data_IF_234879926656
#
_entry.id   IF_234879926656
#
_cell.length_a   1.000
_cell.length_b   1.000
_cell.length_c   1.000
_cell.angle_alpha   90.00
_cell.angle_beta   90.00
_cell.angle_gamma   90.00
#
_symmetry.space_group_name_H-M   'P 1'
#
loop_
_entity.id
_entity.type
_entity.pdbx_description
1 polymer ?
#
# COMPACT_ATOMS: atom_id res chain seq x y z
N UNK A 1 -65.99 17.47 -31.68
CA UNK A 1 -66.64 16.97 -31.06
C UNK A 1 -65.24 16.91 -28.97
N UNK A 2 -65.85 16.81 -28.52
CA UNK A 2 -65.60 16.98 -26.94
C UNK A 2 -66.47 16.33 -26.46
N UNK A 3 -66.42 16.34 -25.05
CA UNK A 3 -65.25 15.41 -24.08
C UNK A 3 -66.40 14.53 -23.17
N UNK A 4 -65.38 13.88 -22.65
CA UNK A 4 -65.86 12.78 -20.96
C UNK A 4 -64.68 11.86 -20.89
N UNK A 5 -64.47 11.66 -19.81
CA UNK A 5 -64.53 12.19 -18.68
C UNK A 5 -63.34 10.75 -17.68
N UNK A 6 -62.85 11.59 -16.37
CA UNK A 6 -62.86 10.58 -14.84
C UNK A 6 -61.08 10.69 -14.72
N UNK A 7 -61.02 11.61 -13.95
CA UNK A 7 -59.72 11.25 -12.59
C UNK A 7 -60.54 10.21 -11.20
N UNK A 8 -59.39 10.52 -10.26
CA UNK A 8 -58.48 8.92 -10.29
C UNK A 8 -59.25 8.79 -8.53
N UNK A 9 -58.65 7.30 -8.41
CA UNK A 9 -59.28 6.23 -6.77
C UNK A 9 -57.53 5.80 -6.28
N UNK A 10 -57.07 6.40 -5.48
CA UNK A 10 -57.37 6.44 -4.02
C UNK A 10 -56.82 5.14 -3.19
N UNK A 11 -55.76 5.65 -2.44
CA UNK A 11 -54.83 4.33 -1.52
C UNK A 11 -55.31 3.72 -0.74
N UNK A 12 -55.11 2.92 0.11
CA UNK A 12 -54.95 1.77 1.22
C UNK A 12 -54.06 2.73 2.00
N UNK A 13 -54.42 3.74 3.03
CA UNK A 13 -54.12 4.17 4.60
C UNK A 13 -53.66 2.77 5.18
N UNK A 14 -52.48 3.15 5.45
CA UNK A 14 -52.08 2.24 6.60
C UNK A 14 -51.57 3.27 7.88
N UNK A 15 -52.41 3.72 9.08
CA UNK A 15 -52.50 4.17 10.14
C UNK A 15 -51.25 3.42 10.74
N UNK A 16 -50.44 4.13 12.02
CA UNK A 16 -49.68 3.68 13.09
C UNK A 16 -50.39 3.36 14.53
N UNK A 17 -49.63 2.41 14.89
CA UNK A 17 -49.67 2.02 16.38
C UNK A 17 -48.41 2.92 17.47
N UNK A 18 -49.58 4.28 18.19
CA UNK A 18 -49.39 4.67 18.92
C UNK A 18 -48.84 3.55 20.27
N UNK A 19 -47.98 3.55 21.16
CA UNK A 19 -47.89 4.78 22.66
C UNK A 19 -46.74 4.40 23.20
N UNK A 20 -45.67 4.60 23.75
CA UNK A 20 -46.19 5.82 24.33
C UNK A 20 -44.94 6.45 25.75
N UNK A 21 -44.76 7.94 25.66
CA UNK A 21 -44.39 8.55 27.24
C UNK A 21 -42.98 7.70 27.59
N UNK A 22 -41.80 8.56 27.72
CA UNK A 22 -42.11 9.31 28.80
C UNK A 22 -41.07 10.74 28.80
N UNK A 23 -41.14 11.83 28.99
CA UNK A 23 -40.42 13.29 28.93
C UNK A 23 -39.46 13.09 29.96
N UNK A 24 -38.06 13.45 29.85
CA UNK A 24 -37.49 14.66 30.44
C UNK A 24 -37.61 14.86 31.99
N UNK A 25 -36.22 14.90 32.27
CA UNK A 25 -36.06 16.24 32.80
C UNK A 25 -34.60 16.87 32.91
N UNK A 26 -34.32 17.68 32.44
CA UNK A 26 -32.73 18.16 33.09
C UNK A 26 -32.26 18.91 34.33
N UNK A 27 -31.08 18.74 34.70
CA UNK A 27 -30.38 20.06 35.36
C UNK A 27 -29.07 19.75 36.18
N UNK A 28 -28.53 20.89 35.17
CA UNK A 28 -27.22 21.23 36.30
C UNK A 28 -26.29 20.77 37.35
N UNK A 29 -25.01 20.71 37.51
CA UNK A 29 -24.26 20.47 38.23
C UNK A 29 -22.58 20.23 38.01
N UNK A 30 -21.86 21.85 38.22
CA UNK A 30 -20.92 22.25 38.50
C UNK A 30 -19.75 21.39 38.51
N UNK A 31 -18.33 21.59 38.38
CA UNK A 31 -17.30 21.21 38.97
C UNK A 31 -17.00 21.06 40.31
N UNK A 32 -16.15 20.51 41.05
CA UNK A 32 -15.08 19.84 41.68
C UNK A 32 -14.18 18.75 41.81
N UNK A 33 -12.87 19.83 41.60
CA UNK A 33 -11.39 19.36 42.03
C UNK A 33 -11.25 18.26 42.68
N UNK A 34 -10.90 16.98 43.00
CA UNK A 34 -10.62 16.01 43.59
C UNK A 34 -8.69 15.69 43.86
N UNK A 35 -8.32 16.24 44.87
CA UNK A 35 -6.89 15.97 44.95
C UNK A 35 -7.01 14.59 45.66
N UNK A 36 -6.31 13.85 44.70
CA UNK A 36 -5.92 12.31 45.14
C UNK A 36 -4.68 11.83 45.04
N UNK A 37 -4.00 11.69 46.03
CA UNK A 37 -2.67 11.29 46.16
C UNK A 37 -2.34 9.85 46.40
N UNK A 38 -1.98 9.12 45.68
CA UNK A 38 -1.71 7.76 46.33
C UNK A 38 -1.34 7.14 44.73
N UNK A 39 -0.15 6.18 44.72
CA UNK A 39 0.93 5.77 45.13
C UNK A 39 1.60 4.75 43.83
N UNK A 40 2.84 5.13 44.18
CA UNK A 40 4.21 4.38 43.46
C UNK A 40 3.72 2.71 43.01
N UNK A 41 3.49 2.57 41.26
CA UNK A 41 3.81 1.21 40.79
C UNK A 41 4.42 1.31 39.80
N UNK A 42 5.65 0.88 39.89
CA UNK A 42 6.69 0.98 38.87
C UNK A 42 6.54 -0.05 37.84
N UNK A 43 5.97 0.42 36.99
CA UNK A 43 5.77 -0.24 35.61
C UNK A 43 7.00 0.38 34.56
N UNK A 44 8.15 -0.55 34.47
CA UNK A 44 8.77 0.39 33.43
C UNK A 44 8.34 -0.18 31.81
N UNK A 45 8.01 1.24 31.54
CA UNK A 45 7.51 1.60 30.42
C UNK A 45 8.71 1.58 29.40
N UNK A 46 8.76 0.54 28.74
CA UNK A 46 9.74 -0.29 27.65
C UNK A 46 9.70 0.99 26.31
N UNK A 47 10.13 1.97 26.32
CA UNK A 47 9.86 2.97 25.30
C UNK A 47 10.33 2.23 24.18
N UNK A 48 9.73 3.22 23.12
CA UNK A 48 10.00 2.65 21.32
C UNK A 48 11.40 2.85 21.37
N UNK A 49 12.55 3.91 22.10
CA UNK A 49 13.90 3.97 21.86
C UNK A 49 14.28 2.43 22.18
N UNK A 50 14.16 1.58 22.65
CA UNK A 50 14.61 0.23 22.56
C UNK A 50 14.77 -0.37 21.31
N UNK A 51 13.54 -0.31 20.21
CA UNK A 51 14.08 -1.15 18.79
C UNK A 51 15.00 -0.80 18.22
N UNK A 52 14.90 0.81 18.36
CA UNK A 52 16.18 1.47 17.22
C UNK A 52 17.25 0.91 17.74
N UNK A 53 18.02 0.96 19.17
CA UNK A 53 18.85 0.39 19.77
C UNK A 53 19.66 -0.79 19.18
N UNK A 54 18.50 -1.62 18.93
CA UNK A 54 18.42 -3.49 18.80
C UNK A 54 19.25 -3.48 17.70
N UNK A 55 18.72 -2.68 16.34
CA UNK A 55 19.23 -2.77 15.19
C UNK A 55 20.70 -2.20 14.50
N UNK A 56 20.89 -1.12 15.98
CA UNK A 56 22.11 -0.51 15.52
C UNK A 56 23.53 -1.78 15.73
N UNK A 57 23.20 -2.75 16.42
CA UNK A 57 24.31 -3.58 16.56
C UNK A 57 24.33 -4.74 15.18
N UNK A 58 23.29 -4.41 14.64
CA UNK A 58 24.03 -5.40 13.35
C UNK A 58 24.78 -4.77 12.05
N UNK A 59 25.11 -4.13 12.51
CA UNK A 59 26.02 -3.64 11.33
C UNK A 59 27.16 -4.11 11.53
N UNK A 60 27.12 -5.26 10.87
CA UNK A 60 27.93 -6.22 9.69
C UNK A 60 28.54 -5.57 8.60
N UNK A 61 29.37 -4.39 8.02
CA UNK A 61 29.62 -3.94 6.91
C UNK A 61 28.90 -4.40 6.15
N UNK A 62 27.87 -3.83 5.39
CA UNK A 62 27.21 -4.47 3.65
C UNK A 62 28.22 -4.39 2.91
N UNK A 63 28.75 -4.95 1.81
CA UNK A 63 30.00 -5.31 1.05
C UNK A 63 29.12 -4.08 -0.40
N UNK A 64 29.98 -3.18 -0.25
CA UNK A 64 29.54 -2.27 -1.32
C UNK A 64 30.47 -2.30 -2.50
N UNK A 65 29.98 -2.04 -3.92
CA UNK A 65 30.59 -2.37 -4.97
C UNK A 65 29.71 -0.83 -5.80
N UNK A 66 31.11 -0.26 -6.30
CA UNK A 66 30.30 0.81 -6.85
C UNK A 66 31.33 0.82 -8.32
N UNK A 67 31.14 0.32 -9.61
CA UNK A 67 31.12 0.84 -10.61
C UNK A 67 30.77 0.72 -11.73
N UNK A 68 30.96 1.81 -12.60
CA UNK A 68 30.17 1.92 -13.89
C UNK A 68 30.86 0.87 -15.02
N UNK A 69 30.61 0.23 -15.52
CA UNK A 69 30.71 -0.29 -16.55
C UNK A 69 29.81 -0.32 -18.02
N UNK A 70 30.62 0.01 -18.79
CA UNK A 70 30.01 -0.22 -20.61
C UNK A 70 29.74 -1.43 -20.83
N UNK A 71 28.91 -1.52 -21.73
CA UNK A 71 27.84 -2.37 -22.07
C UNK A 71 28.46 -3.91 -23.27
N UNK A 72 29.69 -3.77 -23.57
CA UNK A 72 31.00 -4.60 -24.12
C UNK A 72 31.69 -5.48 -23.49
N UNK A 73 31.81 -5.04 -22.02
CA UNK A 73 32.08 -6.54 -21.23
C UNK A 73 31.73 -7.48 -20.24
N UNK A 74 30.18 -8.00 -20.12
CA UNK A 74 29.87 -8.39 -19.60
C UNK A 74 29.91 -10.10 -20.15
N UNK A 75 30.76 -10.28 -19.60
CA UNK A 75 30.83 -12.25 -18.96
C UNK A 75 31.80 -12.21 -17.60
N UNK A 76 30.95 -11.72 -16.32
CA UNK A 76 31.66 -11.58 -15.53
C UNK A 76 33.04 -12.94 -15.18
N UNK A 77 33.54 -12.11 -14.78
CA UNK A 77 34.81 -13.47 -14.25
C UNK A 77 34.42 -14.44 -13.23
N UNK A 78 35.50 -15.48 -13.63
CA UNK A 78 34.53 -16.83 -12.66
C UNK A 78 34.95 -16.36 -10.69
N UNK A 79 35.97 -15.53 -10.82
CA UNK A 79 36.47 -14.93 -9.37
C UNK A 79 35.60 -13.84 -8.95
N UNK A 80 34.91 -13.00 -9.94
CA UNK A 80 33.59 -12.30 -9.44
C UNK A 80 32.25 -12.98 -8.71
N UNK A 81 31.74 -13.99 -10.27
CA UNK A 81 30.86 -15.05 -9.84
C UNK A 81 30.87 -15.68 -8.57
N UNK A 82 31.84 -15.96 -8.25
CA UNK A 82 32.39 -16.97 -6.68
C UNK A 82 32.37 -15.97 -5.48
N UNK A 83 32.36 -14.50 -5.74
CA UNK A 83 32.37 -13.41 -4.77
C UNK A 83 30.72 -13.03 -4.23
N UNK A 84 29.85 -13.09 -5.19
CA UNK A 84 28.75 -12.73 -5.55
C UNK A 84 28.14 -13.72 -4.99
N UNK A 85 28.31 -15.21 -5.45
CA UNK A 85 27.68 -16.39 -4.58
C UNK A 85 27.64 -16.38 -3.25
N UNK A 86 28.85 -16.17 -2.90
CA UNK A 86 29.67 -15.89 -1.16
C UNK A 86 28.71 -15.17 -0.75
N UNK A 87 28.44 -13.88 -1.39
CA UNK A 87 27.42 -12.62 -1.19
C UNK A 87 26.17 -13.03 -0.62
N UNK A 88 25.34 -13.97 -1.12
CA UNK A 88 24.10 -14.10 -1.56
C UNK A 88 23.59 -15.29 -0.14
N UNK A 89 25.02 -16.32 -0.23
CA UNK A 89 24.62 -17.32 0.83
C UNK A 89 25.06 -16.50 2.32
N UNK A 90 25.80 -15.22 1.95
CA UNK A 90 26.07 -14.61 3.83
C UNK A 90 24.30 -13.80 3.74
N UNK A 91 23.47 -13.71 2.67
CA UNK A 91 22.05 -13.20 3.11
C UNK A 91 21.75 -13.81 3.56
N UNK A 92 21.27 -15.00 2.80
CA UNK A 92 20.44 -16.24 3.41
C UNK A 92 20.80 -16.87 4.63
N UNK A 93 22.00 -17.24 5.10
CA UNK A 93 22.35 -17.14 6.24
C UNK A 93 21.81 -16.37 7.74
N UNK A 94 22.04 -15.04 7.53
CA UNK A 94 21.45 -13.79 8.28
C UNK A 94 19.87 -14.23 7.90
N UNK A 95 19.19 -14.60 6.97
CA UNK A 95 17.90 -14.04 6.91
C UNK A 95 17.26 -15.39 7.85
N UNK A 96 18.23 -16.90 7.91
CA UNK A 96 17.41 -18.52 8.83
C UNK A 96 17.51 -17.82 9.72
N UNK A 97 18.37 -16.48 10.82
CA UNK A 97 19.17 -16.18 11.61
C UNK A 97 17.99 -15.89 12.56
N UNK A 98 17.09 -15.17 11.54
CA UNK A 98 16.09 -14.00 12.44
C UNK A 98 15.01 -14.81 12.65
N UNK A 99 14.30 -13.96 14.27
CA UNK A 99 13.02 -14.79 14.62
C UNK A 99 12.25 -14.48 13.94
N UNK A 100 11.84 -13.74 13.35
CA UNK A 100 10.52 -13.16 13.00
C UNK A 100 10.52 -12.99 10.91
N UNK A 101 9.39 -13.31 10.37
CA UNK A 101 9.08 -12.91 9.01
C UNK A 101 9.41 -11.26 9.21
N UNK A 102 8.22 -10.66 9.89
CA UNK A 102 9.13 -8.75 9.83
C UNK A 102 10.54 -8.40 9.78
N UNK A 103 10.91 -9.02 10.40
CA UNK A 103 12.79 -9.17 10.52
C UNK A 103 13.38 -9.45 9.19
N UNK A 104 13.00 -9.84 8.79
CA UNK A 104 13.59 -10.35 7.49
C UNK A 104 13.37 -9.89 6.49
N UNK A 105 12.31 -9.74 6.49
CA UNK A 105 11.53 -7.85 5.26
C UNK A 105 12.21 -6.63 5.43
N UNK A 106 12.45 -6.24 7.25
CA UNK A 106 12.97 -5.19 7.25
C UNK A 106 14.53 -5.52 6.88
N UNK A 107 15.79 -6.74 7.14
CA UNK A 107 16.51 -6.82 6.49
C UNK A 107 16.79 -6.89 4.88
N UNK A 108 15.82 -8.03 4.27
CA UNK A 108 16.16 -7.66 2.76
C UNK A 108 15.45 -6.07 2.33
N UNK A 109 14.83 -5.17 3.39
CA UNK A 109 14.64 -3.88 2.70
C UNK A 109 16.15 -3.09 2.56
N UNK A 110 16.62 -3.08 4.20
CA UNK A 110 17.99 -2.73 4.14
C UNK A 110 18.95 -3.54 3.20
N UNK A 111 19.18 -4.28 2.54
CA UNK A 111 20.16 -5.20 1.72
C UNK A 111 19.51 -4.05 0.18
N UNK A 112 18.16 -4.09 0.05
CA UNK A 112 17.93 -3.13 -1.19
C UNK A 112 18.73 -1.84 -1.15
N UNK A 113 18.43 -1.09 -0.11
CA UNK A 113 18.71 -0.16 0.32
C UNK A 113 20.62 0.46 0.18
N UNK A 114 20.92 -0.60 0.47
CA UNK A 114 22.97 -0.83 0.93
C UNK A 114 23.15 -1.27 -0.90
N UNK A 115 22.54 -2.31 -1.29
CA UNK A 115 23.00 -2.70 -2.32
C UNK A 115 22.15 -3.47 -3.32
N UNK A 116 20.92 -2.35 -4.34
CA UNK A 116 20.16 -2.65 -5.36
C UNK A 116 20.26 -4.14 -5.50
N UNK A 117 21.22 -3.88 -6.27
CA UNK A 117 22.09 -5.34 -7.76
C UNK A 117 21.92 -6.72 -6.65
N UNK A 118 22.79 -6.50 -5.74
CA UNK A 118 22.74 -7.45 -4.65
C UNK A 118 20.89 -8.41 -4.53
N UNK A 119 20.17 -7.09 -4.42
CA UNK A 119 18.93 -7.32 -3.68
C UNK A 119 17.99 -7.99 -4.54
N UNK A 120 18.25 -7.86 -5.99
CA UNK A 120 17.34 -8.25 -6.89
C UNK A 120 17.84 -9.67 -7.41
N UNK A 121 19.01 -9.45 -7.88
CA UNK A 121 19.79 -10.92 -7.53
C UNK A 121 19.09 -12.06 -7.17
N UNK A 122 19.66 -12.27 -5.35
CA UNK A 122 19.07 -13.01 -4.32
C UNK A 122 17.52 -12.98 -4.89
N UNK A 123 16.76 -11.95 -5.28
CA UNK A 123 15.21 -12.22 -5.41
C UNK A 123 15.56 -12.96 -6.70
N UNK A 124 15.96 -12.60 -7.95
CA UNK A 124 15.53 -13.83 -9.03
C UNK A 124 16.09 -15.46 -8.84
N UNK A 125 17.19 -15.43 -8.08
CA UNK A 125 18.04 -16.70 -7.80
C UNK A 125 17.33 -17.74 -6.72
N UNK A 126 17.40 -16.87 -5.45
CA UNK A 126 16.66 -17.50 -4.79
C UNK A 126 14.37 -16.93 -4.62
N UNK A 127 14.13 -17.38 -5.50
CA UNK A 127 12.68 -16.00 -5.39
C UNK A 127 11.64 -17.02 -4.72
N UNK A 128 11.91 -18.50 -4.69
CA UNK A 128 11.02 -19.25 -3.59
C UNK A 128 10.53 -19.02 -2.15
N UNK A 129 12.40 -18.68 -1.64
CA UNK A 129 13.06 -18.44 -0.29
C UNK A 129 12.42 -16.93 0.31
N UNK A 130 12.65 -16.40 -0.90
CA UNK A 130 12.53 -14.60 -0.67
C UNK A 130 11.30 -13.82 -0.67
N UNK A 131 10.46 -14.33 -1.91
CA UNK A 131 9.44 -14.12 -1.94
C UNK A 131 8.18 -14.14 -1.04
N UNK A 132 8.03 -14.86 0.56
CA UNK A 132 6.91 -14.58 1.30
C UNK A 132 7.38 -13.80 2.13
N UNK A 133 8.89 -13.01 2.70
CA UNK A 133 9.00 -12.30 2.63
C UNK A 133 9.18 -10.66 2.10
N UNK A 134 8.78 -10.36 1.11
CA UNK A 134 8.80 -8.89 0.50
C UNK A 134 7.98 -8.66 0.09
N UNK A 135 6.74 -10.12 -0.25
CA UNK A 135 5.10 -10.22 -0.28
C UNK A 135 3.75 -10.80 0.20
N UNK A 136 3.73 -11.40 -0.02
CA UNK A 136 2.66 -12.14 0.63
C UNK A 136 3.13 -13.31 1.38
N UNK A 137 2.54 -13.62 2.79
CA UNK A 137 1.84 -13.12 3.82
C UNK A 137 2.56 -11.81 4.38
N UNK A 138 3.97 -11.36 4.42
CA UNK A 138 4.24 -10.80 4.98
C UNK A 138 4.29 -9.07 4.65
N UNK A 139 4.08 -9.17 3.78
CA UNK A 139 3.87 -7.88 3.46
C UNK A 139 2.62 -6.84 3.81
N UNK A 140 1.57 -8.14 4.29
CA UNK A 140 0.35 -7.33 5.03
C UNK A 140 0.56 -7.55 6.23
N UNK A 141 1.40 -8.03 7.30
CA UNK A 141 2.05 -7.48 8.70
C UNK A 141 2.86 -5.96 8.65
N UNK A 142 3.15 -5.85 7.15
CA UNK A 142 4.13 -4.54 7.22
C UNK A 142 3.29 -3.96 7.25
N UNK A 143 2.25 -3.49 5.96
CA UNK A 143 1.04 -3.14 6.02
C UNK A 143 0.68 -2.30 7.34
N UNK A 144 0.26 -3.38 8.28
CA UNK A 144 -0.70 -3.08 9.25
C UNK A 144 -0.06 -1.94 10.41
N UNK A 145 1.50 -2.41 10.10
CA UNK A 145 2.39 -1.22 11.32
C UNK A 145 3.43 -0.48 10.46
N UNK A 146 3.18 -0.19 9.34
CA UNK A 146 4.11 0.72 8.22
C UNK A 146 4.60 1.75 9.26
N UNK A 147 3.48 2.49 10.18
CA UNK A 147 4.16 3.34 10.68
C UNK A 147 5.10 3.50 12.05
N UNK A 148 5.08 2.31 11.93
CA UNK A 148 5.61 1.70 13.45
C UNK A 148 7.32 1.41 12.86
N UNK A 149 7.02 0.95 11.77
CA UNK A 149 8.82 -0.15 11.22
C UNK A 149 9.63 0.97 10.74
N UNK A 150 9.41 2.44 11.63
CA UNK A 150 10.65 3.26 11.16
C UNK A 150 11.43 3.41 9.62
N UNK A 151 10.74 2.79 8.69
CA UNK A 151 11.01 3.10 7.44
C UNK A 151 10.93 3.97 6.27
N UNK A 152 11.66 4.58 5.94
CA UNK A 152 11.31 5.33 4.59
C UNK A 152 10.62 4.97 3.82
N UNK A 153 9.40 5.14 3.05
CA UNK A 153 8.72 4.70 1.72
C UNK A 153 9.20 4.90 0.36
N UNK A 154 9.40 3.96 0.17
CA UNK A 154 9.86 4.22 -1.67
C UNK A 154 8.56 4.44 -2.31
N UNK A 155 8.43 5.96 -2.99
CA UNK A 155 7.17 6.34 -3.37
C UNK A 155 6.76 7.40 -2.81
N UNK A 156 5.46 8.01 -3.65
CA UNK A 156 4.60 8.91 -3.34
C UNK A 156 3.48 8.60 -2.48
N UNK A 157 2.89 10.00 -1.49
CA UNK A 157 1.71 9.40 -0.87
C UNK A 157 1.39 11.48 -1.73
N UNK A 158 -0.02 10.84 -2.01
CA UNK A 158 -0.95 11.99 -2.68
C UNK A 158 -2.40 12.10 -2.28
N UNK A 159 -2.53 13.36 -1.26
CA UNK A 159 -3.57 13.51 -0.23
C UNK A 159 -4.25 14.54 -0.89
N UNK A 160 -5.53 14.97 -0.36
CA UNK A 160 -6.78 16.36 -0.46
C UNK A 160 -5.97 17.10 -0.54
N UNK A 161 -4.87 17.28 0.15
CA UNK A 161 -4.28 18.99 0.11
C UNK A 161 -3.39 19.39 -0.91
N UNK A 162 -2.87 17.70 -1.95
CA UNK A 162 -2.07 17.81 -2.75
C UNK A 162 -2.70 17.80 -4.46
N UNK A 163 -4.65 18.36 -4.63
CA UNK A 163 -4.98 18.35 -5.02
C UNK A 163 -4.68 19.89 -6.27
N UNK A 164 -4.69 19.62 -7.50
CA UNK A 164 -4.23 20.63 -8.61
C UNK A 164 -2.79 20.61 -8.73
N UNK A 165 -1.98 19.41 -7.90
CA UNK A 165 -0.53 19.57 -7.81
C UNK A 165 -0.27 17.90 -8.12
N UNK A 166 -0.79 16.99 -8.75
CA UNK A 166 -0.76 15.88 -8.77
C UNK A 166 0.34 15.43 -9.97
N UNK A 167 0.21 16.34 -10.65
CA UNK A 167 1.43 16.63 -11.93
C UNK A 167 2.42 16.38 -11.60
N UNK A 168 2.95 17.61 -10.98
CA UNK A 168 3.94 18.06 -10.35
C UNK A 168 4.63 17.31 -9.55
N UNK A 169 3.91 16.75 -8.78
CA UNK A 169 4.39 15.45 -7.68
C UNK A 169 5.20 14.38 -8.15
N UNK A 170 4.01 14.08 -9.26
CA UNK A 170 4.44 12.82 -9.39
C UNK A 170 5.75 12.95 -10.68
N UNK A 171 6.31 14.21 -10.97
CA UNK A 171 7.38 14.78 -11.76
C UNK A 171 8.87 14.65 -10.64
N UNK A 172 8.56 15.69 -9.63
CA UNK A 172 9.39 15.34 -8.72
C UNK A 172 9.91 14.11 -7.90
N UNK A 173 8.53 12.80 -7.82
CA UNK A 173 9.13 11.25 -7.48
C UNK A 173 10.36 10.91 -7.91
N UNK A 174 10.08 11.28 -9.04
CA UNK A 174 10.99 10.58 -10.43
C UNK A 174 11.93 11.23 -11.45
N UNK A 175 12.17 12.16 -11.11
CA UNK A 175 13.36 13.64 -11.92
C UNK A 175 14.05 12.75 -12.73
N UNK A 176 14.02 12.98 -14.03
CA UNK A 176 15.00 12.19 -15.06
C UNK A 176 14.70 11.10 -15.51
N UNK A 177 14.20 10.28 -15.22
CA UNK A 177 13.72 8.71 -15.10
C UNK A 177 12.96 8.17 -16.20
N UNK A 178 11.72 9.20 -16.25
CA UNK A 178 10.03 9.22 -16.91
C UNK A 178 9.93 7.63 -16.66
N UNK A 179 8.95 8.51 -16.10
CA UNK A 179 7.59 6.74 -15.27
C UNK A 179 7.17 6.32 -16.28
N UNK A 180 7.40 4.69 -16.28
CA UNK A 180 6.66 4.28 -17.18
C UNK A 180 5.59 3.40 -16.11
N UNK A 181 6.04 2.90 -15.34
CA UNK A 181 4.49 2.00 -14.82
C UNK A 181 4.43 3.05 -13.39
N UNK A 182 2.87 3.56 -12.81
CA UNK A 182 2.17 3.15 -11.56
C UNK A 182 1.28 2.24 -11.14
N UNK A 183 2.08 1.48 -9.69
CA UNK A 183 1.15 0.92 -8.97
C UNK A 183 0.60 1.67 -8.15
N UNK A 184 -0.31 1.69 -7.90
CA UNK A 184 -1.67 2.93 -6.92
C UNK A 184 -2.38 2.21 -6.16
N UNK A 185 -2.89 2.08 -4.83
CA UNK A 185 -3.50 1.53 -3.89
C UNK A 185 -3.94 2.93 -2.90
N UNK A 186 -5.46 2.75 -2.68
CA UNK A 186 -5.88 3.64 -1.68
C UNK A 186 -6.10 3.36 -0.22
N UNK A 187 -5.12 1.79 -0.04
CA UNK A 187 -5.41 1.41 0.96
C UNK A 187 -6.43 0.49 1.29
N UNK A 188 -7.66 0.74 1.24
CA UNK A 188 -8.94 0.46 1.75
C UNK A 188 -9.46 -1.33 1.76
N UNK A 189 -9.07 -1.96 0.89
CA UNK A 189 -9.14 -3.59 0.98
C UNK A 189 -7.71 -4.12 0.82
N UNK A 190 -6.74 -3.89 1.66
CA UNK A 190 -5.01 -4.59 1.59
C UNK A 190 -5.41 -5.87 1.65
N UNK A 191 -5.12 -6.97 0.93
CA UNK A 191 -5.10 -8.35 0.86
C UNK A 191 -6.57 -8.68 1.54
N UNK A 192 -6.55 -9.66 2.64
CA UNK A 192 -7.39 -10.15 3.75
C UNK A 192 -7.60 -9.28 4.60
N UNK A 193 -7.13 -7.96 4.81
CA UNK A 193 -6.80 -7.28 6.34
C UNK A 193 -7.65 -6.21 6.42
N UNK A 194 -8.41 -5.68 5.08
CA UNK A 194 -9.21 -4.41 5.35
C UNK A 194 -8.36 -3.44 4.90
N UNK A 195 -9.21 -2.23 5.67
CA UNK A 195 -9.00 -0.82 5.42
C UNK A 195 -7.48 -0.61 6.44
N UNK A 196 -6.22 -0.37 5.81
CA UNK A 196 -5.05 -0.13 6.30
C UNK A 196 -4.66 1.46 6.14
N UNK A 197 -5.02 1.84 5.32
CA UNK A 197 -5.17 3.68 5.64
C UNK A 197 -3.48 3.88 4.47
N UNK A 198 -3.46 4.89 4.82
CA UNK A 198 -1.85 5.04 4.15
C UNK A 198 -0.44 3.85 4.38
N UNK A 199 -1.01 2.43 5.72
CA UNK A 199 0.02 1.87 5.32
C UNK A 199 0.02 0.62 4.26
N UNK A 200 -1.06 0.76 3.41
CA UNK A 200 -1.43 0.36 2.24
C UNK A 200 0.33 0.22 1.31
N UNK A 201 0.70 1.37 1.57
CA UNK A 201 2.17 1.66 0.82
C UNK A 201 2.85 0.71 0.19
N UNK A 202 3.22 -0.19 1.48
CA UNK A 202 3.72 -1.45 1.21
C UNK A 202 3.40 -2.26 0.08
N UNK A 203 2.33 -2.21 -0.21
CA UNK A 203 1.43 -3.12 -1.03
C UNK A 203 2.05 -2.31 -2.85
N UNK A 204 1.56 -1.37 -2.81
CA UNK A 204 2.74 -0.86 -4.10
C UNK A 204 3.63 -0.95 -4.13
N UNK A 205 4.64 -0.98 -3.20
CA UNK A 205 6.01 -1.01 -3.08
C UNK A 205 6.35 -2.19 -3.78
N UNK A 206 5.37 -3.26 -2.81
CA UNK A 206 6.01 -4.68 -3.51
C UNK A 206 5.57 -5.07 -4.67
N UNK A 207 4.52 -4.67 -5.20
CA UNK A 207 3.95 -4.85 -6.58
C UNK A 207 5.30 -4.34 -7.42
N UNK A 208 5.95 -3.22 -7.46
CA UNK A 208 7.35 -2.76 -8.10
C UNK A 208 7.97 -3.49 -8.42
N UNK A 209 8.47 -4.03 -7.19
CA UNK A 209 10.25 -5.52 -6.70
C UNK A 209 9.48 -6.70 -7.78
N UNK A 210 8.33 -7.05 -8.01
CA UNK A 210 7.99 -8.10 -8.35
C UNK A 210 7.93 -7.33 -9.89
N UNK A 211 7.63 -6.35 -10.19
CA UNK A 211 7.75 -5.72 -12.02
C UNK A 211 9.24 -5.75 -12.02
N UNK A 212 10.22 -5.02 -11.46
CA UNK A 212 11.65 -4.69 -11.65
C UNK A 212 12.30 -6.78 -11.79
N UNK A 213 11.96 -7.81 -10.91
CA UNK A 213 12.44 -9.01 -10.43
C UNK A 213 11.81 -10.04 -12.21
N UNK A 214 10.76 -9.72 -12.11
CA UNK A 214 9.80 -10.51 -13.23
C UNK A 214 9.80 -10.33 -14.34
N UNK A 215 9.80 -8.65 -14.32
CA UNK A 215 9.52 -8.38 -15.74
C UNK A 215 10.99 -6.82 -16.52
N UNK A 216 11.03 -7.60 -15.87
CA UNK A 216 12.60 -6.41 -16.27
C UNK A 216 12.86 -5.09 -15.58
N UNK A 217 11.26 -4.67 -15.61
CA UNK A 217 11.24 -2.75 -15.45
C UNK A 217 12.10 -2.37 -14.52
N UNK A 218 12.75 -1.30 -15.07
CA UNK A 218 13.89 -0.50 -14.50
C UNK A 218 13.41 0.13 -13.36
N UNK A 219 13.29 0.31 -12.01
CA UNK A 219 12.62 0.31 -10.53
C UNK A 219 12.69 1.83 -10.59
N UNK A 220 13.92 2.93 -10.96
CA UNK A 220 13.77 4.16 -11.55
C UNK A 220 12.54 4.98 -12.18
N UNK A 221 12.22 3.56 -12.81
CA UNK A 221 10.88 4.27 -14.25
C UNK A 221 9.66 3.63 -13.48
N UNK A 222 9.66 3.07 -12.66
CA UNK A 222 8.60 2.81 -11.70
C UNK A 222 8.11 3.37 -10.72
N UNK A 223 6.75 3.99 -10.09
CA UNK A 223 6.45 4.58 -9.21
C UNK A 223 4.93 3.98 -8.43
N UNK A 224 5.53 3.55 -6.87
CA UNK A 224 4.85 3.29 -5.89
C UNK A 224 3.51 4.46 -5.33
N UNK A 225 2.51 4.38 -5.50
CA UNK A 225 1.76 5.43 -5.00
C UNK A 225 0.49 4.99 -4.11
N UNK A 226 0.73 6.05 -3.00
CA UNK A 226 -0.17 5.50 -1.88
C UNK A 226 -1.51 6.67 -2.12
N UNK A 227 -2.33 6.87 -2.44
CA UNK A 227 -3.50 7.48 -2.35
C UNK A 227 -4.16 7.72 -1.37
N UNK A 228 -3.80 8.50 -0.43
CA UNK A 228 -4.00 8.86 0.78
C UNK A 228 -5.43 9.43 1.32
N UNK A 229 -6.75 9.24 1.12
CA UNK A 229 -7.90 9.78 1.42
C UNK A 229 -8.55 9.65 2.85
N UNK A 230 -7.82 9.40 3.58
CA UNK A 230 -8.42 9.25 5.40
C UNK A 230 -8.34 7.34 5.25
N UNK A 231 -8.78 7.24 6.49
CA UNK A 231 -9.09 5.75 6.84
C UNK A 231 -10.15 5.52 7.73
N UNK A 232 -10.91 4.31 7.53
CA UNK A 232 -12.01 4.34 8.16
C UNK A 232 -11.74 3.08 9.80
N UNK A 233 -10.53 2.88 9.41
CA UNK A 233 -10.00 1.98 10.67
C UNK A 233 -9.80 2.57 12.00
N UNK A 234 -10.94 2.46 12.97
CA UNK A 234 -11.04 2.82 14.07
C UNK A 234 -9.43 2.53 15.26
N UNK A 235 -8.95 1.71 14.58
CA UNK A 235 -7.76 1.28 15.44
C UNK A 235 -6.88 2.85 14.26
N UNK A 236 -6.55 2.33 13.77
CA UNK A 236 -5.43 3.59 13.03
C UNK A 236 -5.84 5.19 13.37
N UNK A 237 -7.19 5.10 13.35
CA UNK A 237 -7.30 6.67 13.62
C UNK A 237 -7.03 6.97 15.18
N UNK A 238 -7.06 5.99 16.18
CA UNK A 238 -7.14 5.97 17.60
C UNK A 238 -5.20 5.55 17.72
N UNK A 239 -4.58 5.44 17.29
CA UNK A 239 -3.34 5.58 17.39
C UNK A 239 -2.30 6.84 17.19
N UNK A 240 -1.54 7.00 17.97
CA UNK A 240 -0.80 8.34 18.25
C UNK A 240 0.50 8.30 17.36
N UNK A 241 0.59 7.45 16.93
CA UNK A 241 1.63 6.40 15.80
C UNK A 241 1.39 6.79 14.67
N UNK A 242 0.06 6.96 13.99
CA UNK A 242 0.09 6.67 12.74
C UNK A 242 0.33 7.81 12.17
N UNK A 243 0.51 7.59 10.24
CA UNK A 243 1.31 8.65 9.59
C UNK A 243 0.23 9.28 9.30
N UNK A 244 -0.43 8.27 8.31
CA UNK A 244 -1.53 8.65 7.57
C UNK A 244 -2.47 9.95 7.72
N UNK A 245 -3.69 10.48 7.15
CA UNK A 245 -4.59 11.34 7.39
C UNK A 245 -5.64 11.03 8.38
N UNK A 246 -5.42 11.91 9.56
CA UNK A 246 -6.57 11.50 10.51
C UNK A 246 -7.72 11.45 10.48
N UNK A 247 -8.69 11.06 9.59
CA UNK A 247 -10.07 11.31 9.02
C UNK A 247 -10.17 10.43 8.51
N UNK A 248 -12.22 10.01 8.55
CA UNK A 248 -12.73 9.28 7.64
C UNK A 248 -12.42 9.14 5.84
N UNK A 249 -12.56 8.07 5.45
CA UNK A 249 -11.88 8.49 3.86
C UNK A 249 -13.12 9.05 3.63
N UNK A 250 -12.42 9.93 2.23
CA UNK A 250 -13.17 10.60 1.58
C UNK A 250 -14.17 9.89 0.76
N UNK A 251 -15.28 10.40 0.27
CA UNK A 251 -16.47 9.06 -0.99
C UNK A 251 -16.99 10.15 -1.72
N UNK A 252 -17.60 9.75 -3.10
CA UNK A 252 -18.25 9.81 -3.65
C UNK A 252 -17.57 11.32 -4.95
N UNK A 253 -18.03 12.60 -5.19
CA UNK A 253 -17.13 13.20 -5.92
C UNK A 253 -16.14 13.70 -5.85
N UNK A 254 -15.67 14.16 -4.47
CA UNK A 254 -14.73 14.40 -3.94
C UNK A 254 -13.71 13.59 -4.15
N UNK A 255 -13.81 12.33 -4.22
CA UNK A 255 -12.91 10.88 -4.37
C UNK A 255 -12.50 11.07 -5.65
N UNK A 256 -13.53 11.09 -6.21
CA UNK A 256 -13.38 10.70 -8.30
C UNK A 256 -12.86 11.58 -8.74
N UNK A 257 -13.17 13.04 -7.85
CA UNK A 257 -12.18 14.20 -8.33
C UNK A 257 -10.36 14.12 -8.32
N UNK A 258 -10.46 12.76 -7.42
CA UNK A 258 -8.70 13.11 -6.67
C UNK A 258 -7.78 12.19 -7.74
N UNK A 259 -8.69 10.81 -8.35
CA UNK A 259 -8.29 9.61 -8.92
C UNK A 259 -8.47 10.50 -10.60
N UNK A 260 -9.35 11.28 -11.02
CA UNK A 260 -9.25 11.96 -12.14
C UNK A 260 -8.01 12.57 -12.19
N UNK A 261 -7.67 13.18 -11.67
CA UNK A 261 -6.59 14.52 -11.63
C UNK A 261 -5.70 13.54 -11.82
N UNK A 262 -5.00 12.44 -10.64
CA UNK A 262 -4.11 11.38 -10.86
C UNK A 262 -4.04 10.64 -12.17
N UNK A 263 -5.90 10.26 -12.75
CA UNK A 263 -5.36 9.69 -14.47
C UNK A 263 -5.08 10.88 -15.29
N UNK A 264 -5.49 12.27 -15.11
CA UNK A 264 -4.95 12.88 -15.93
C UNK A 264 -3.85 13.21 -16.17
N UNK A 265 -2.94 13.32 -14.65
CA UNK A 265 -1.60 13.81 -14.31
C UNK A 265 -0.85 11.92 -15.29
N UNK A 266 -1.40 11.58 -14.80
CA UNK A 266 -0.62 9.94 -15.85
C UNK A 266 -0.81 10.18 -16.85
N UNK A 267 -1.45 10.41 -17.59
CA UNK A 267 -1.78 10.53 -18.82
C UNK A 267 -0.52 11.72 -19.40
N UNK A 268 -0.42 12.62 -18.69
CA UNK A 268 0.36 13.83 -19.00
C UNK A 268 1.58 13.53 -19.12
N UNK A 269 1.74 12.59 -18.15
CA UNK A 269 3.47 12.20 -17.93
C UNK A 269 3.61 11.48 -19.32
N UNK A 270 3.20 10.64 -19.70
CA UNK A 270 3.17 9.87 -20.29
C UNK A 270 1.92 8.90 -21.41
N UNK A 271 1.20 9.40 -22.57
CA UNK A 271 0.05 8.62 -22.91
C UNK A 271 -0.38 7.11 -22.67
N UNK A 272 1.30 6.10 -23.22
CA UNK A 272 0.65 5.05 -22.62
C UNK A 272 1.96 4.37 -21.60
N UNK A 273 1.30 5.23 -20.17
CA UNK A 273 2.00 4.57 -19.17
C UNK A 273 1.38 3.46 -18.39
N UNK A 274 1.48 2.49 -17.96
CA UNK A 274 1.15 1.48 -17.30
C UNK A 274 0.51 2.03 -15.89
N UNK A 275 -0.35 1.59 -15.47
CA UNK A 275 -1.35 2.54 -14.59
C UNK A 275 -2.18 0.77 -13.61
N UNK A 276 -1.62 0.87 -13.02
CA UNK A 276 -2.21 -0.37 -11.79
C UNK A 276 -3.04 -0.55 -10.52
N UNK A 277 -4.45 -0.31 -10.36
CA UNK A 277 -4.95 -0.22 -9.41
C UNK A 277 -4.92 -1.78 -8.44
N UNK A 278 -4.91 -1.30 -7.30
CA UNK A 278 -3.90 -2.80 -6.57
C UNK A 278 -5.02 -2.20 -4.84
N UNK A 279 -5.67 -3.20 -4.09
CA UNK A 279 -6.17 -3.40 -2.86
C UNK A 279 -7.44 -1.87 -2.51
N UNK A 280 -7.98 -2.08 -3.84
CA UNK A 280 -9.03 -0.85 -3.82
C UNK A 280 -10.29 -1.38 -3.07
N UNK A 281 -10.99 -0.63 -2.65
CA UNK A 281 -12.00 -1.10 -1.93
C UNK A 281 -12.99 -1.94 -3.21
N UNK A 282 -14.19 -2.31 -3.02
CA UNK A 282 -14.73 -3.27 -4.00
C UNK A 282 -15.65 -2.09 -5.28
N UNK A 283 -16.44 -1.72 -4.20
CA UNK A 283 -17.39 -0.35 -5.12
C UNK A 283 -16.41 0.52 -5.95
N UNK A 284 -15.45 0.76 -5.28
CA UNK A 284 -14.19 1.75 -6.02
C UNK A 284 -13.78 0.74 -7.31
N UNK A 285 -13.02 -0.20 -7.19
CA UNK A 285 -12.06 -1.01 -7.73
C UNK A 285 -12.95 -1.59 -8.78
N UNK A 286 -14.18 -1.69 -9.15
CA UNK A 286 -15.03 -1.96 -10.42
C UNK A 286 -14.97 -0.65 -11.26
N UNK A 287 -16.02 -0.09 -10.35
CA UNK A 287 -16.42 1.18 -11.17
C UNK A 287 -15.21 2.16 -11.34
N UNK A 288 -13.96 2.34 -11.01
CA UNK A 288 -12.93 3.32 -11.61
C UNK A 288 -12.19 2.38 -12.38
N UNK A 289 -12.33 0.88 -12.83
CA UNK A 289 -11.82 0.11 -14.14
C UNK A 289 -12.58 0.11 -14.77
N UNK A 290 -14.28 0.27 -15.08
CA UNK A 290 -14.73 0.13 -15.86
C UNK A 290 -14.83 1.57 -16.34
N UNK A 291 -14.66 2.60 -15.96
CA UNK A 291 -14.69 4.35 -15.93
C UNK A 291 -13.13 4.72 -16.89
N UNK A 292 -12.22 3.78 -16.59
CA UNK A 292 -10.66 4.48 -17.37
C UNK A 292 -10.13 3.12 -18.55
N UNK A 293 -10.61 2.03 -18.41
CA UNK A 293 -10.05 0.76 -18.92
C UNK A 293 -9.73 1.15 -20.74
N UNK A 294 -11.07 2.02 -21.10
CA UNK A 294 -11.45 1.81 -22.38
C UNK A 294 -10.63 3.33 -23.10
N UNK A 295 -9.77 4.36 -21.59
CA UNK A 295 -9.65 5.42 -22.39
C UNK A 295 -7.74 5.37 -21.59
N UNK A 296 -7.45 4.75 -21.17
CA UNK A 296 -6.22 4.77 -20.45
C UNK A 296 -5.61 3.35 -20.26
N UNK A 297 -3.92 3.01 -20.74
CA UNK A 297 -3.38 2.14 -20.32
C UNK A 297 -3.65 1.58 -18.71
N UNK A 298 -4.37 1.09 -18.26
CA UNK A 298 -4.63 0.77 -16.74
C UNK A 298 -5.41 -0.30 -16.81
N UNK A 299 -5.27 -1.26 -15.71
CA UNK A 299 -6.01 -2.31 -15.29
C UNK A 299 -5.84 -2.49 -14.06
N UNK A 300 -6.95 -3.70 -13.27
CA UNK A 300 -6.63 -3.75 -11.88
C UNK A 300 -6.53 -4.91 -11.37
N UNK A 301 -5.58 -5.40 -10.82
CA UNK A 301 -4.69 -6.69 -10.64
C UNK A 301 -5.58 -7.26 -9.82
N UNK A 302 -6.75 -7.24 -8.88
CA UNK A 302 -7.43 -8.03 -8.01
C UNK A 302 -8.60 -8.76 -8.83
N UNK A 303 -8.68 -8.18 -9.68
CA UNK A 303 -10.13 -8.25 -10.78
C UNK A 303 -9.54 -9.11 -12.14
N UNK A 304 -8.84 -8.24 -12.71
CA UNK A 304 -8.59 -9.40 -14.28
C UNK A 304 -7.41 -10.49 -14.00
N UNK A 305 -6.51 -10.07 -12.87
CA UNK A 305 -5.36 -11.16 -12.43
C UNK A 305 -6.13 -12.81 -11.76
N UNK A 306 -6.51 -12.39 -11.22
CA UNK A 306 -7.41 -13.28 -10.57
C UNK A 306 -8.44 -14.48 -11.12
N UNK A 307 -9.14 -13.42 -12.42
CA UNK A 307 -9.86 -14.03 -13.90
C UNK A 307 -8.61 -14.95 -14.53
N UNK A 308 -7.33 -14.18 -14.59
CA UNK A 308 -6.94 -14.97 -15.90
C UNK A 308 -6.34 -15.89 -14.92
N UNK A 309 -5.73 -16.15 -13.92
CA UNK A 309 -5.35 -17.24 -13.12
C UNK A 309 -6.41 -18.34 -12.93
N UNK A 310 -6.96 -18.41 -12.58
CA UNK A 310 -8.69 -19.12 -12.93
C UNK A 310 -8.75 -19.58 -14.19
N UNK A 311 -8.70 -19.00 -15.24
CA UNK A 311 -9.06 -19.02 -16.30
C UNK A 311 -7.97 -20.43 -17.06
N UNK A 312 -6.86 -20.18 -16.36
CA UNK A 312 -5.92 -21.16 -16.69
C UNK A 312 -5.37 -22.54 -16.16
N UNK A 313 -6.38 -22.09 -14.81
CA UNK A 313 -6.54 -23.34 -14.05
C UNK A 313 -7.50 -25.01 -14.03
N UNK A 314 -8.46 -23.82 -14.85
CA UNK A 314 -9.36 -25.67 -15.75
C UNK A 314 -8.96 -26.15 -16.82
N UNK A 315 -8.11 -26.91 -16.95
CA UNK A 315 -8.14 -28.18 -18.07
C UNK A 315 -7.68 -29.34 -17.47
N UNK A 316 -8.61 -30.02 -17.22
CA UNK A 316 -8.67 -31.29 -17.47
C UNK A 316 -8.23 -31.96 -18.39
N UNK A 317 -6.78 -32.14 -18.97
CA UNK A 317 -6.83 -33.26 -19.78
C UNK A 317 -7.28 -34.12 -20.13
N UNK A 318 -8.54 -34.44 -20.08
CA UNK A 318 -9.52 -35.62 -20.61
C UNK A 318 -8.40 -36.56 -21.36
N UNK A 319 -7.57 -37.47 -20.96
CA UNK A 319 -6.97 -38.77 -21.72
C UNK A 319 -7.81 -39.33 -22.71
#
# INVERSE_FOLDING_TARGET
>A
MAPADGSPAADPVVKPSSNSTEEAIATNGSAKAGNGRAQNGNGTATSAATYVGSLCQLSAPLPTKVALVNADQLLESPEEEAECESMEQAVLSALSALPKDIDRYMYLRATRQADEELFFRLLMDHTEEILPYIYTPTVGEACQRYHELGIAPDGIYLTPADKGRFLELLRAARPHSGIRAIVVTDGERILGLGDQGAGGMGISEGKILLYTAMAGLDPRRALPVMLDVGTNNEKLLADPGYKGLRQKRLRGPEYDELVDELMTAARSLKPHMLLQFEDFGNCNAFRLLERYQHTQCCFNDDIQARRASRSRGCSPRSA
#
